data_IF_365841680316
#
_entry.id   IF_365841680316
#
_cell.length_a   1.000
_cell.length_b   1.000
_cell.length_c   1.000
_cell.angle_alpha   90.00
_cell.angle_beta   90.00
_cell.angle_gamma   90.00
#
_symmetry.space_group_name_H-M   'P 1'
#
loop_
_entity.id
_entity.type
_entity.pdbx_description
1 polymer ?
#
# COMPACT_ATOMS: atom_id res chain seq x y z
N UNK A 1 -20.66 -17.19 3.37
CA UNK A 1 -20.31 -16.54 2.12
C UNK A 1 -20.58 -17.57 0.38
N UNK A 2 -19.82 -18.87 0.31
CA UNK A 2 -20.59 -19.61 -0.80
C UNK A 2 -21.48 -19.91 -0.50
N UNK A 3 -22.75 -20.18 0.71
CA UNK A 3 -23.78 -20.80 0.23
C UNK A 3 -25.00 -19.75 -0.47
N UNK A 4 -24.57 -17.79 -0.34
CA UNK A 4 -25.13 -17.53 -1.78
C UNK A 4 -25.64 -17.87 -3.25
N UNK A 5 -24.02 -18.78 -3.67
CA UNK A 5 -24.04 -19.18 -4.92
C UNK A 5 -25.20 -20.43 -4.38
N UNK A 6 -25.63 -21.27 -4.02
CA UNK A 6 -26.30 -22.37 -4.12
C UNK A 6 -28.52 -21.20 -3.74
N UNK A 7 -28.50 -20.70 -4.04
CA UNK A 7 -29.77 -19.52 -3.79
C UNK A 7 -30.05 -18.98 -4.89
N UNK A 8 -31.16 -19.60 -5.93
CA UNK A 8 -31.45 -18.89 -7.02
C UNK A 8 -31.74 -17.48 -6.98
N UNK A 9 -31.20 -16.83 -8.10
CA UNK A 9 -31.23 -15.24 -8.04
C UNK A 9 -32.39 -14.53 -7.58
N UNK A 10 -33.81 -15.28 -7.90
CA UNK A 10 -34.61 -14.84 -7.69
C UNK A 10 -35.06 -14.47 -6.20
N UNK A 11 -34.30 -15.63 -5.41
CA UNK A 11 -34.51 -15.37 -4.01
C UNK A 11 -33.31 -14.52 -3.40
N UNK A 12 -32.36 -14.28 -3.85
CA UNK A 12 -31.51 -13.30 -3.34
C UNK A 12 -31.76 -12.05 -2.77
N UNK A 13 -32.49 -11.72 -1.92
CA UNK A 13 -33.08 -10.32 -1.68
C UNK A 13 -32.13 -9.69 -0.71
N UNK A 14 -32.22 -8.19 -1.03
CA UNK A 14 -30.88 -7.55 -0.39
C UNK A 14 -30.49 -8.10 1.25
N UNK A 15 -31.79 -8.38 1.98
CA UNK A 15 -31.51 -8.52 3.54
C UNK A 15 -30.66 -9.71 3.78
N UNK A 16 -31.31 -10.94 2.64
CA UNK A 16 -30.32 -12.53 2.65
C UNK A 16 -28.95 -11.79 2.22
N UNK A 17 -28.90 -11.00 1.55
CA UNK A 17 -27.50 -10.72 0.86
C UNK A 17 -26.62 -9.37 1.84
N UNK A 18 -26.93 -8.97 2.59
CA UNK A 18 -26.34 -8.31 3.71
C UNK A 18 -25.92 -9.10 4.82
N UNK A 19 -26.57 -10.49 5.18
CA UNK A 19 -26.22 -11.02 6.36
C UNK A 19 -24.71 -12.02 6.04
N UNK A 20 -25.64 -12.58 4.47
CA UNK A 20 -24.38 -13.35 3.62
C UNK A 20 -22.61 -12.58 4.11
N UNK A 21 -23.07 -11.31 3.55
CA UNK A 21 -21.65 -10.03 3.60
C UNK A 21 -21.33 -9.98 4.78
N UNK A 22 -22.39 -9.94 6.06
CA UNK A 22 -21.66 -9.71 7.62
C UNK A 22 -21.21 -10.71 7.97
N UNK A 23 -21.07 -12.44 7.34
CA UNK A 23 -20.59 -13.60 8.04
C UNK A 23 -19.24 -13.43 7.44
N UNK A 24 -19.14 -12.78 6.09
CA UNK A 24 -18.16 -12.80 5.27
C UNK A 24 -17.92 -11.84 4.23
N UNK A 25 -16.80 -11.10 4.05
CA UNK A 25 -17.22 -9.94 3.14
C UNK A 25 -16.91 -10.66 1.38
N UNK A 26 -16.48 -11.55 1.01
CA UNK A 26 -15.93 -12.59 0.25
C UNK A 26 -17.59 -12.50 -0.62
N UNK A 27 -19.03 -12.65 0.07
CA UNK A 27 -19.98 -12.97 -0.24
C UNK A 27 -20.51 -11.97 -1.34
N UNK A 28 -19.89 -10.78 -1.11
CA UNK A 28 -20.02 -9.56 -2.11
C UNK A 28 -20.13 -9.98 -3.69
N UNK A 29 -19.21 -11.17 -3.87
CA UNK A 29 -18.79 -11.99 -5.40
C UNK A 29 -20.02 -12.27 -5.24
N UNK A 30 -21.09 -13.08 -5.21
CA UNK A 30 -21.89 -13.43 -5.27
C UNK A 30 -23.45 -12.73 -5.36
N UNK A 31 -23.79 -11.64 -4.78
CA UNK A 31 -24.80 -11.09 -4.91
C UNK A 31 -25.27 -10.64 -6.04
N UNK A 32 -26.44 -10.00 -6.21
CA UNK A 32 -27.08 -9.44 -7.96
C UNK A 32 -26.43 -8.24 -8.24
N UNK A 33 -25.84 -8.58 -9.20
CA UNK A 33 -25.21 -7.13 -10.01
C UNK A 33 -26.40 -6.38 -9.92
N UNK A 34 -27.60 -5.89 -10.05
CA UNK A 34 -28.45 -5.00 -9.62
C UNK A 34 -28.01 -4.05 -8.43
N UNK A 35 -27.50 -5.05 -7.43
CA UNK A 35 -27.07 -4.55 -6.25
C UNK A 35 -25.50 -3.89 -6.17
N UNK A 36 -24.78 -4.45 -7.17
CA UNK A 36 -23.55 -3.87 -6.99
C UNK A 36 -23.32 -2.39 -7.78
N UNK A 37 -23.19 -1.62 -6.81
CA UNK A 37 -22.88 -0.02 -7.14
C UNK A 37 -21.27 0.63 -6.35
N UNK A 38 -21.02 1.67 -6.88
CA UNK A 38 -20.16 2.37 -6.05
C UNK A 38 -20.16 2.79 -4.70
N UNK A 39 -21.67 3.16 -4.83
CA UNK A 39 -22.44 3.88 -3.39
C UNK A 39 -22.73 2.68 -2.69
N UNK A 40 -22.90 1.42 -3.32
CA UNK A 40 -23.40 0.36 -2.32
C UNK A 40 -21.93 0.25 -1.51
N UNK A 41 -20.75 -0.25 -2.34
CA UNK A 41 -19.82 -0.52 -2.19
C UNK A 41 -19.48 0.43 -0.61
N UNK A 42 -19.62 1.38 -1.07
CA UNK A 42 -18.64 2.48 -0.25
C UNK A 42 -19.26 2.31 1.15
N UNK A 43 -20.44 2.50 1.07
CA UNK A 43 -21.63 2.20 2.35
C UNK A 43 -21.42 0.90 3.45
N UNK A 44 -20.75 -0.08 2.76
CA UNK A 44 -19.92 -1.33 3.32
C UNK A 44 -19.08 -1.32 3.64
N UNK A 45 -17.82 -0.72 3.19
CA UNK A 45 -16.72 -0.06 3.77
C UNK A 45 -16.89 -0.04 4.86
N UNK A 46 -17.78 1.58 4.78
CA UNK A 46 -18.05 2.11 5.58
C UNK A 46 -19.04 1.76 7.29
N UNK A 47 -19.11 0.76 6.62
CA UNK A 47 -20.07 0.03 7.92
C UNK A 47 -19.27 -1.43 8.53
N UNK A 48 -18.43 -1.66 7.48
CA UNK A 48 -17.23 -2.52 8.03
C UNK A 48 -15.76 -2.53 7.38
N UNK A 49 -15.17 -2.32 7.72
CA UNK A 49 -13.59 -1.70 6.52
C UNK A 49 -13.48 -2.56 5.67
N UNK A 50 -13.40 -4.46 6.54
CA UNK A 50 -12.82 -5.15 6.22
C UNK A 50 -13.82 -6.11 5.23
N UNK A 51 -15.14 -5.07 4.43
CA UNK A 51 -15.83 -5.13 3.32
C UNK A 51 -15.35 -5.39 1.94
N UNK A 52 -14.04 -4.49 2.05
CA UNK A 52 -13.00 -3.76 0.86
C UNK A 52 -12.35 -4.70 0.26
N UNK A 53 -12.15 -6.14 1.17
CA UNK A 53 -11.61 -7.35 0.68
C UNK A 53 -12.81 -8.11 -0.62
N UNK A 54 -14.03 -7.93 0.03
CA UNK A 54 -14.85 -8.36 -1.05
C UNK A 54 -15.21 -7.82 -2.25
N UNK A 55 -14.43 -6.86 -2.53
CA UNK A 55 -14.73 -5.77 -3.74
C UNK A 55 -14.14 -6.10 -4.61
N UNK A 56 -14.09 -6.22 -6.00
CA UNK A 56 -13.32 -6.80 -7.05
C UNK A 56 -12.04 -5.31 -6.98
N UNK A 57 -11.44 -5.86 -7.31
CA UNK A 57 -10.00 -5.03 -7.66
C UNK A 57 -10.62 -3.68 -8.52
N UNK A 58 -11.09 -3.56 -9.61
CA UNK A 58 -11.66 -2.96 -10.41
C UNK A 58 -12.68 -1.84 -9.89
N UNK A 59 -13.79 -2.41 -8.87
CA UNK A 59 -14.59 -1.62 -8.47
C UNK A 59 -14.39 -1.19 -7.16
N UNK A 60 -13.01 -0.85 -6.90
CA UNK A 60 -12.18 -0.05 -5.40
C UNK A 60 -11.87 1.38 -5.54
N UNK A 61 -12.34 1.95 -5.40
CA UNK A 61 -12.06 3.15 -5.65
C UNK A 61 -11.22 4.05 -4.49
N UNK A 62 -10.54 5.28 -4.18
CA UNK A 62 -9.82 5.89 -3.35
C UNK A 62 -10.41 6.14 -2.23
N UNK A 63 -11.21 6.61 -2.58
CA UNK A 63 -12.46 7.04 -1.20
C UNK A 63 -12.57 5.63 -0.10
N UNK A 64 -12.97 4.36 -0.83
CA UNK A 64 -12.91 3.47 -0.32
C UNK A 64 -11.70 2.51 0.25
N UNK A 65 -10.43 2.58 -0.28
CA UNK A 65 -9.46 2.59 0.43
C UNK A 65 -8.97 3.34 1.50
N UNK A 66 -9.14 4.91 1.30
CA UNK A 66 -9.27 5.48 2.02
C UNK A 66 -9.87 5.30 3.53
N UNK A 67 -11.24 5.46 3.08
CA UNK A 67 -11.97 5.10 4.23
C UNK A 67 -12.25 3.68 5.24
N UNK A 68 -11.18 3.19 4.59
CA UNK A 68 -10.93 1.58 5.20
C UNK A 68 -9.82 1.54 5.84
N UNK A 69 -8.56 2.53 5.20
CA UNK A 69 -7.63 2.47 6.15
C UNK A 69 -7.56 3.17 7.35
N UNK A 70 -8.45 4.25 7.17
CA UNK A 70 -8.77 5.54 8.31
C UNK A 70 -9.13 4.87 9.23
N UNK A 71 -10.32 4.21 9.08
CA UNK A 71 -11.24 3.12 10.00
C UNK A 71 -10.25 2.14 10.82
N UNK A 72 -9.54 1.55 10.31
CA UNK A 72 -8.76 0.63 10.88
C UNK A 72 -7.22 1.16 11.60
N UNK A 73 -6.32 1.24 10.68
CA UNK A 73 -5.36 1.89 11.02
C UNK A 73 -4.73 2.92 11.50
N UNK A 74 -5.95 3.80 11.33
CA UNK A 74 -6.21 5.39 11.69
C UNK A 74 -6.58 5.76 13.50
N UNK A 75 -7.03 4.21 14.01
CA UNK A 75 -7.64 4.14 14.75
C UNK A 75 -6.93 3.56 15.96
N UNK A 76 -6.57 1.70 14.94
CA UNK A 76 -5.45 1.31 16.17
C UNK A 76 -4.12 0.83 14.85
N UNK A 77 -3.19 1.38 15.07
CA UNK A 77 -1.65 1.65 14.22
C UNK A 77 -1.11 0.63 14.03
N UNK A 78 -1.95 -0.85 14.89
CA UNK A 78 -1.68 -2.43 14.90
C UNK A 78 -2.50 -3.47 14.06
N UNK A 79 -3.61 -2.42 14.02
CA UNK A 79 -4.98 -3.27 12.77
C UNK A 79 -4.51 -3.33 11.20
N UNK A 80 -3.71 -4.61 10.87
CA UNK A 80 -3.72 -4.72 9.47
C UNK A 80 -4.43 -5.52 8.65
N UNK A 81 -5.84 -5.48 9.19
CA UNK A 81 -7.66 -5.85 8.65
C UNK A 81 -7.05 -5.52 7.53
N UNK A 82 -7.12 -4.55 6.76
CA UNK A 82 -7.35 -4.15 5.42
C UNK A 82 -6.17 -4.07 4.89
N UNK A 83 -5.25 -4.27 5.28
CA UNK A 83 -3.66 -4.86 4.17
C UNK A 83 -3.41 -5.93 2.74
N UNK A 84 -2.96 -5.19 2.05
CA UNK A 84 -3.37 -5.68 0.79
C UNK A 84 -4.54 -5.52 -0.01
N UNK A 85 -5.85 -4.43 0.29
CA UNK A 85 -6.84 -4.02 -0.16
C UNK A 85 -5.55 -2.75 -1.38
N UNK A 86 -4.42 -2.23 -1.38
CA UNK A 86 -3.85 -1.05 -1.86
C UNK A 86 -3.04 -2.29 -3.12
N UNK A 87 -4.01 -2.04 -4.26
CA UNK A 87 -3.06 -2.85 -5.42
C UNK A 87 -3.09 -1.92 -6.56
N UNK A 88 -3.45 -0.78 -6.85
CA UNK A 88 -3.39 -0.03 -7.69
C UNK A 88 -2.25 1.25 -7.49
N UNK A 89 -1.47 1.38 -8.07
CA UNK A 89 -0.73 2.26 -8.11
C UNK A 89 -0.98 4.01 -7.92
N UNK A 90 -1.65 4.32 -8.82
CA UNK A 90 -2.08 5.76 -8.45
C UNK A 90 -2.83 5.76 -7.09
N UNK A 91 -3.58 4.98 -6.53
CA UNK A 91 -4.18 5.24 -5.37
C UNK A 91 -2.89 4.98 -4.08
N UNK A 92 -1.72 4.02 -4.16
CA UNK A 92 -0.62 3.84 -3.59
C UNK A 92 -0.24 5.33 -3.16
N UNK A 93 -0.32 6.00 -4.65
CA UNK A 93 0.80 7.44 -4.52
C UNK A 93 -0.35 8.87 -4.06
N UNK A 94 -1.30 8.27 -4.05
CA UNK A 94 -2.39 9.57 -3.55
C UNK A 94 -2.44 9.50 -2.05
N UNK A 95 -2.63 8.34 -1.78
CA UNK A 95 -2.03 7.96 0.13
C UNK A 95 -1.09 8.38 0.57
N UNK A 96 0.25 7.83 0.13
CA UNK A 96 1.41 8.13 0.07
C UNK A 96 1.64 9.64 0.52
N UNK A 97 0.85 10.61 -0.83
CA UNK A 97 1.19 11.84 -0.82
C UNK A 97 0.49 12.64 0.43
N UNK A 98 -0.96 11.98 0.94
CA UNK A 98 -1.11 12.71 2.10
C UNK A 98 -0.80 12.34 3.89
N UNK A 99 0.26 11.76 3.46
CA UNK A 99 0.45 11.10 4.75
C UNK A 99 2.33 12.31 5.07
N UNK A 100 2.27 12.59 6.40
CA UNK A 100 3.30 13.37 6.45
C UNK A 100 4.25 12.48 7.48
N UNK A 101 3.57 11.45 8.40
CA UNK A 101 4.01 10.81 9.71
C UNK A 101 4.70 9.57 8.92
N UNK A 102 6.69 9.55 8.91
CA UNK A 102 7.22 8.43 8.47
C UNK A 102 6.74 6.82 8.96
N UNK A 103 5.94 7.13 10.31
CA UNK A 103 5.58 5.66 10.60
C UNK A 103 4.55 4.82 10.11
N UNK A 104 3.64 5.89 9.49
CA UNK A 104 2.88 5.73 8.37
C UNK A 104 2.99 5.25 7.38
N UNK A 105 3.63 5.66 6.81
CA UNK A 105 4.81 5.85 5.26
C UNK A 105 4.87 4.37 5.52
N UNK A 106 6.33 4.12 6.62
CA UNK A 106 6.40 2.69 6.39
C UNK A 106 5.80 1.45 6.86
N UNK A 107 4.61 1.92 7.26
CA UNK A 107 3.53 0.78 7.68
C UNK A 107 2.68 0.99 6.02
N UNK A 108 2.73 1.51 5.19
CA UNK A 108 1.75 1.60 3.99
C UNK A 108 2.71 1.04 3.10
N UNK A 109 3.76 1.02 2.94
CA UNK A 109 5.00 0.25 2.04
C UNK A 109 5.17 -0.83 2.74
N UNK A 110 4.71 -1.85 3.66
CA UNK A 110 4.59 -3.04 4.14
C UNK A 110 3.55 -3.69 3.70
N UNK A 111 2.47 -2.98 3.97
CA UNK A 111 0.78 -3.73 3.41
C UNK A 111 0.78 -3.16 1.85
N UNK A 112 1.25 -2.63 1.19
CA UNK A 112 1.13 -2.55 -0.41
C UNK A 112 1.79 -3.60 -0.86
N UNK A 113 0.49 -4.05 -1.85
CA UNK A 113 1.10 -5.39 -2.99
C UNK A 113 2.72 -4.84 -3.72
N UNK A 114 3.31 -5.67 -4.22
CA UNK A 114 4.23 -5.27 -4.93
C UNK A 114 4.32 -4.39 -6.28
N UNK A 115 2.95 -4.92 -6.75
CA UNK A 115 2.42 -4.51 -8.13
C UNK A 115 2.06 -3.07 -7.76
N UNK A 116 1.54 -2.17 -6.38
CA UNK A 116 0.89 -0.93 -6.76
C UNK A 116 2.06 -0.17 -6.41
N UNK A 117 3.79 -1.03 -5.74
CA UNK A 117 4.79 0.17 -5.57
C UNK A 117 5.03 0.53 -7.12
N UNK A 118 5.08 1.45 -7.77
CA UNK A 118 5.70 2.34 -8.77
C UNK A 118 6.82 3.04 -8.44
N UNK A 119 7.80 3.34 -9.22
CA UNK A 119 8.57 4.18 -9.35
C UNK A 119 8.11 5.19 -8.54
N UNK A 120 7.19 6.22 -8.85
CA UNK A 120 6.27 7.17 -8.39
C UNK A 120 6.24 7.31 -7.08
N UNK A 121 5.47 5.94 -6.83
CA UNK A 121 5.01 5.94 -5.83
C UNK A 121 6.76 5.79 -4.38
N UNK A 122 7.16 4.81 -5.03
CA UNK A 122 8.77 4.79 -4.07
C UNK A 122 9.43 6.00 -4.18
N UNK A 123 9.44 6.90 -4.73
CA UNK A 123 10.09 7.98 -5.47
C UNK A 123 9.27 9.33 -3.50
N UNK A 124 7.85 9.09 -4.08
CA UNK A 124 7.63 9.83 -3.21
C UNK A 124 7.56 9.51 -1.50
N UNK A 125 6.98 8.39 -1.52
CA UNK A 125 7.70 7.84 -0.20
C UNK A 125 9.31 8.03 0.46
N UNK A 126 10.03 7.99 -0.23
CA UNK A 126 11.43 7.56 0.03
C UNK A 126 11.89 9.01 -0.07
N UNK A 127 11.07 10.10 -0.36
CA UNK A 127 11.60 11.72 0.23
C UNK A 127 10.89 12.18 1.54
N UNK A 128 9.69 11.07 1.56
CA UNK A 128 9.26 11.49 3.34
C UNK A 128 9.47 10.58 4.03
N UNK A 129 10.07 9.17 3.53
CA UNK A 129 10.86 8.24 4.30
C UNK A 129 12.20 6.92 3.85
N UNK A 130 13.20 7.41 3.99
CA UNK A 130 14.31 6.68 3.33
C UNK A 130 14.10 5.31 3.63
N UNK A 131 14.11 4.89 4.98
CA UNK A 131 13.74 3.28 5.51
C UNK A 131 12.95 3.10 4.63
N UNK A 132 12.07 2.88 3.62
CA UNK A 132 11.23 2.25 2.77
C UNK A 132 11.93 1.63 1.79
N UNK A 133 12.94 1.63 1.39
CA UNK A 133 13.82 1.18 0.39
C UNK A 133 13.77 -0.45 0.44
N UNK A 134 13.91 -0.80 2.25
CA UNK A 134 13.86 -2.13 2.63
C UNK A 134 12.55 -3.14 1.96
N UNK A 135 11.24 -1.94 1.82
CA UNK A 135 10.10 -2.90 1.13
C UNK A 135 9.98 -2.45 -0.90
N UNK A 136 10.66 -1.89 -1.27
CA UNK A 136 10.40 -1.55 -2.65
C UNK A 136 11.30 -3.03 -3.47
N UNK A 137 10.43 -3.33 -4.03
CA UNK A 137 10.93 -4.27 -5.47
C UNK A 137 12.23 -3.37 -6.22
N UNK A 138 13.26 -4.56 -5.74
CA UNK A 138 14.76 -4.01 -6.40
C UNK A 138 14.34 -2.98 -7.88
N UNK A 139 13.47 -4.33 -8.72
CA UNK A 139 13.51 -3.26 -10.24
C UNK A 139 12.59 -1.76 -10.18
N UNK A 140 11.93 -1.53 -8.94
CA UNK A 140 11.49 -0.27 -9.11
C UNK A 140 12.57 0.56 -8.39
N UNK A 141 13.58 0.08 -7.73
CA UNK A 141 14.75 1.69 -6.91
C UNK A 141 15.36 2.00 -8.46
N UNK A 142 15.02 3.19 -8.75
CA UNK A 142 16.13 3.90 -9.79
C UNK A 142 17.00 4.64 -9.07
N UNK A 143 18.28 5.45 -9.68
CA UNK A 143 19.01 5.94 -9.06
C UNK A 143 17.97 7.32 -8.32
N UNK A 144 16.85 7.98 -8.60
CA UNK A 144 16.53 8.74 -8.28
C UNK A 144 15.77 8.83 -6.72
N UNK A 145 14.89 7.64 -6.87
CA UNK A 145 14.56 6.48 -5.66
C UNK A 145 15.52 6.59 -4.62
N UNK A 146 16.98 5.81 -5.15
CA UNK A 146 17.86 5.85 -4.51
C UNK A 146 18.29 7.02 -3.86
N UNK A 147 18.71 8.28 -5.16
CA UNK A 147 19.08 9.55 -4.56
C UNK A 147 17.84 10.36 -3.27
N UNK A 148 16.92 9.78 -3.49
CA UNK A 148 15.86 10.53 -2.03
C UNK A 148 15.97 10.29 -1.29
N UNK A 149 16.08 8.75 -1.09
CA UNK A 149 15.99 7.69 0.13
C UNK A 149 17.30 8.02 0.91
N UNK A 150 18.42 8.17 0.26
CA UNK A 150 19.85 8.45 1.06
C UNK A 150 19.80 9.96 1.70
N UNK A 151 19.23 10.80 0.64
CA UNK A 151 19.00 12.03 1.40
C UNK A 151 18.54 12.11 2.95
N UNK A 152 17.09 11.39 2.30
CA UNK A 152 16.27 11.76 3.68
C UNK A 152 17.27 10.31 4.95
N UNK A 153 17.31 9.57 4.56
CA UNK A 153 18.13 8.47 5.73
C UNK A 153 19.06 8.07 5.00
N UNK A 154 20.62 8.82 5.26
CA UNK A 154 21.99 7.95 4.58
C UNK A 154 21.88 6.93 5.06
N UNK A 155 21.82 5.84 5.56
CA UNK A 155 22.05 4.15 6.09
C UNK A 155 20.94 3.20 4.72
N UNK A 156 20.21 4.59 4.01
CA UNK A 156 19.05 3.59 3.21
C UNK A 156 20.33 3.17 2.04
N UNK A 157 21.24 3.78 2.07
CA UNK A 157 22.65 3.27 0.66
C UNK A 157 22.22 1.33 0.57
N UNK A 158 22.51 0.84 1.92
CA UNK A 158 22.54 -0.11 2.19
C UNK A 158 21.32 -1.33 0.89
N UNK A 159 19.97 -0.60 0.85
CA UNK A 159 18.89 -1.02 0.21
C UNK A 159 19.15 -0.85 -1.67
N UNK A 160 20.01 0.71 -1.70
CA UNK A 160 20.11 0.82 -2.87
C UNK A 160 21.20 -0.14 -3.79
N UNK A 161 20.87 -0.64 -5.40
CA UNK A 161 21.14 -1.97 -5.75
C UNK A 161 22.80 -0.94 -6.24
N UNK A 162 23.57 -2.17 -6.42
CA UNK A 162 25.02 -1.07 -6.25
C UNK A 162 25.81 -0.69 -7.48
N UNK A 163 25.17 -1.08 -8.55
CA UNK A 163 25.03 -0.72 -10.23
C UNK A 163 24.25 0.77 -10.44
N UNK A 164 23.47 1.04 -9.55
CA UNK A 164 22.94 2.69 -9.73
C UNK A 164 23.29 3.58 -8.80
N UNK A 165 24.36 3.21 -7.90
CA UNK A 165 24.74 3.89 -6.68
C UNK A 165 25.82 5.11 -7.44
N UNK A 166 25.55 6.25 -6.98
CA UNK A 166 26.44 7.40 -7.56
C UNK A 166 27.76 7.78 -6.09
N UNK A 167 28.40 8.60 -6.74
CA UNK A 167 30.06 8.90 -5.85
C UNK A 167 29.11 9.57 -4.71
N UNK A 168 28.28 10.62 -4.88
CA UNK A 168 27.31 11.84 -4.24
C UNK A 168 27.05 10.86 -3.10
N UNK A 169 25.73 9.81 -3.63
CA UNK A 169 25.09 9.29 -2.61
C UNK A 169 26.17 8.44 -1.58
N UNK A 170 27.07 7.87 -1.96
CA UNK A 170 28.29 7.36 -1.62
C UNK A 170 28.84 8.07 -0.51
N UNK A 171 29.30 9.50 -0.90
CA UNK A 171 30.20 10.51 -0.09
C UNK A 171 28.66 11.25 0.74
N UNK A 172 27.91 11.00 0.56
CA UNK A 172 26.76 11.83 1.38
C UNK A 172 26.21 10.71 2.43
N UNK A 173 26.25 9.39 2.15
CA UNK A 173 26.39 8.59 3.62
C UNK A 173 27.56 8.14 4.28
N UNK A 174 28.45 8.33 3.69
CA UNK A 174 30.19 8.26 4.51
C UNK A 174 30.42 9.28 5.89
N UNK A 175 29.37 10.85 4.48
CA UNK A 175 29.84 11.76 5.79
C UNK A 175 29.23 12.04 7.04
N UNK A 176 27.63 11.43 6.63
CA UNK A 176 26.31 11.22 7.55
C UNK A 176 26.42 10.02 9.03
N UNK A 177 27.66 9.17 8.15
CA UNK A 177 27.89 7.62 8.99
C UNK A 177 28.99 7.15 8.97
N UNK A 178 30.44 7.12 9.39
CA UNK A 178 31.66 6.56 8.96
C UNK A 178 31.37 4.75 8.79
N UNK A 179 30.44 4.43 9.85
CA UNK A 179 30.20 2.83 9.69
C UNK A 179 30.02 2.64 8.22
N UNK A 180 29.41 3.67 7.43
CA UNK A 180 28.64 3.02 5.99
C UNK A 180 29.41 3.32 4.63
N UNK A 181 31.10 3.33 5.31
CA UNK A 181 32.21 3.31 4.07
C UNK A 181 32.18 1.91 3.39
N UNK A 182 31.87 0.87 4.26
CA UNK A 182 31.79 -0.53 3.56
C UNK A 182 30.94 -0.45 2.21
N UNK A 183 29.76 0.32 2.05
CA UNK A 183 28.91 0.73 0.70
C UNK A 183 29.28 1.22 -0.03
N UNK A 184 30.45 2.13 0.03
CA UNK A 184 31.24 3.28 -1.18
C UNK A 184 32.20 2.05 -2.10
N UNK A 185 31.80 2.17 -2.95
CA UNK A 185 32.58 1.95 -4.44
C UNK A 185 34.16 1.78 -3.91
N UNK A 186 34.52 0.90 -4.61
CA UNK A 186 36.68 0.90 -4.36
C UNK A 186 37.00 2.37 -5.45
N UNK A 187 36.73 2.71 -5.63
CA UNK A 187 36.83 3.96 -6.56
C UNK A 187 36.88 5.25 -5.97
N UNK A 188 36.53 5.48 -4.70
CA UNK A 188 37.07 6.07 -3.95
C UNK A 188 37.76 6.08 -2.98
N UNK A 189 37.75 5.21 -2.48
CA UNK A 189 39.03 5.19 -1.60
C UNK A 189 39.90 5.78 -1.87
#
# INVERSE_FOLDING_TARGET
>A
GRYLTMVPEALKTPELCMEAIRRSPYAIEFIPETMKSPEFYTDLVRKNPLNLRGIPEDDRTYEMCKEAFDNTYGKDKTDYSVAGALTEPLMALQMVREQDDPKTIDFLMTVMRPKAISEEVALEAARKNGHILRFVPKEVITQQVGEAAVKNHPQSIRWVPRDIRTADMCLYAFKSDSELDIYTPDRIR
#
